data_IF_265045608576
#
_entry.id   IF_265045608576
#
_cell.length_a   1.000
_cell.length_b   1.000
_cell.length_c   1.000
_cell.angle_alpha   90.00
_cell.angle_beta   90.00
_cell.angle_gamma   90.00
#
_symmetry.space_group_name_H-M   'P 1'
#
loop_
_entity.id
_entity.type
_entity.pdbx_description
1 polymer ?
#
# COMPACT_ATOMS: atom_id res chain seq x y z
N UNK A 1 -7.82 10.21 6.48
CA UNK A 1 -7.62 10.92 5.40
C UNK A 1 -7.98 10.93 4.44
N UNK A 2 -7.59 9.26 3.32
CA UNK A 2 -8.03 7.93 2.43
C UNK A 2 -9.86 8.22 2.60
N UNK A 3 -10.25 7.70 3.80
CA UNK A 3 -11.65 7.78 3.61
C UNK A 3 -12.27 8.84 3.88
N UNK A 4 -11.72 9.99 4.41
CA UNK A 4 -12.27 10.75 4.53
C UNK A 4 -12.05 11.88 2.91
N UNK A 5 -11.36 11.37 1.81
CA UNK A 5 -11.57 11.87 0.58
C UNK A 5 -12.09 11.18 -0.17
N UNK A 6 -13.01 9.64 0.24
CA UNK A 6 -13.79 9.26 -0.43
C UNK A 6 -13.37 7.56 -1.10
N UNK A 7 -11.90 7.52 -0.17
CA UNK A 7 -12.05 5.57 -0.21
C UNK A 7 -12.96 5.01 0.36
N UNK A 8 -12.90 3.74 -0.27
CA UNK A 8 -14.53 2.58 0.17
C UNK A 8 -13.78 1.79 1.28
N UNK A 9 -12.44 1.46 1.86
CA UNK A 9 -11.75 0.83 2.47
C UNK A 9 -10.32 1.02 2.28
N UNK A 10 -10.04 1.09 3.68
CA UNK A 10 -8.33 1.66 3.25
C UNK A 10 -7.81 -0.05 4.64
N UNK A 11 -6.76 -1.27 4.46
CA UNK A 11 -6.38 -1.99 4.86
C UNK A 11 -4.81 -2.37 4.54
N UNK A 12 -4.12 -2.20 5.89
CA UNK A 12 -2.88 -2.73 6.02
C UNK A 12 -3.01 -3.69 7.14
N UNK A 13 -1.73 -5.07 6.82
CA UNK A 13 -1.59 -5.97 7.05
C UNK A 13 -0.36 -5.79 7.50
N UNK A 14 0.03 -7.01 8.47
CA UNK A 14 1.13 -7.44 8.85
C UNK A 14 1.66 -8.72 8.59
N UNK A 15 2.15 -9.18 7.61
CA UNK A 15 2.65 -10.29 7.76
C UNK A 15 2.82 -11.43 8.69
N UNK A 16 2.05 -12.42 8.60
CA UNK A 16 1.70 -13.25 9.70
C UNK A 16 2.65 -14.81 9.61
N UNK A 17 1.76 -15.72 8.24
CA UNK A 17 2.41 -16.41 7.64
C UNK A 17 2.36 -16.55 6.48
N UNK A 18 4.18 -16.09 6.12
CA UNK A 18 5.02 -15.45 4.73
C UNK A 18 5.58 -16.12 4.43
N UNK A 19 5.34 -17.44 4.14
CA UNK A 19 6.96 -18.02 4.00
C UNK A 19 7.88 -17.87 2.41
N UNK A 20 8.55 -18.01 2.84
CA UNK A 20 10.24 -17.47 2.13
C UNK A 20 10.48 -18.86 1.05
N UNK A 21 9.65 -18.61 -0.19
CA UNK A 21 9.48 -19.66 -1.53
C UNK A 21 11.05 -19.55 -2.34
N UNK A 22 11.35 -20.54 -3.22
CA UNK A 22 12.86 -20.58 -3.67
C UNK A 22 12.58 -19.63 -5.13
N UNK A 23 11.64 -19.71 -5.57
CA UNK A 23 11.65 -18.24 -7.06
C UNK A 23 10.96 -17.50 -6.79
N UNK A 24 9.81 -17.34 -5.82
CA UNK A 24 9.24 -15.87 -5.40
C UNK A 24 8.41 -15.99 -4.53
N UNK A 25 8.73 -14.73 -3.23
CA UNK A 25 7.71 -14.20 -2.17
C UNK A 25 7.03 -13.28 -2.12
N UNK A 26 6.31 -13.51 -0.83
CA UNK A 26 6.07 -11.95 -0.55
C UNK A 26 7.85 -11.05 -0.20
N UNK A 27 8.29 -11.67 0.51
CA UNK A 27 9.62 -10.80 0.87
C UNK A 27 10.44 -10.49 0.40
N UNK A 28 10.98 -11.51 -0.99
CA UNK A 28 11.58 -11.60 -2.50
C UNK A 28 11.13 -10.46 -2.80
N UNK A 29 9.68 -10.30 -2.99
CA UNK A 29 9.17 -9.40 -4.26
C UNK A 29 9.41 -7.81 -3.37
N UNK A 30 9.46 -7.34 -2.55
CA UNK A 30 9.85 -6.18 -1.81
C UNK A 30 11.27 -6.05 -1.41
N UNK A 31 11.99 -7.59 -1.44
CA UNK A 31 13.58 -7.55 -1.27
C UNK A 31 13.86 -7.23 0.28
N UNK A 32 13.05 -7.55 1.19
CA UNK A 32 13.14 -7.54 2.57
C UNK A 32 14.37 -8.13 3.14
N UNK A 33 14.64 -7.20 3.83
CA UNK A 33 15.73 -8.00 5.28
C UNK A 33 15.13 -8.67 6.14
N UNK A 34 16.85 -9.75 6.45
CA UNK A 34 16.22 -10.19 7.84
C UNK A 34 15.18 -9.44 9.02
N UNK A 35 15.77 -8.43 9.03
CA UNK A 35 15.26 -7.39 10.14
C UNK A 35 14.24 -6.98 10.10
N UNK A 36 13.13 -7.09 8.55
CA UNK A 36 12.23 -6.46 7.95
C UNK A 36 10.94 -7.73 8.08
N UNK A 37 9.24 -6.63 8.08
CA UNK A 37 8.54 -7.44 7.74
C UNK A 37 7.44 -6.90 7.02
N UNK A 38 7.13 -7.69 6.47
CA UNK A 38 6.14 -7.55 4.49
C UNK A 38 5.21 -6.70 5.63
N UNK A 39 4.80 -5.66 4.85
CA UNK A 39 3.06 -5.38 5.11
C UNK A 39 2.53 -5.48 4.08
N UNK A 40 1.21 -6.01 3.97
CA UNK A 40 0.35 -5.45 2.48
C UNK A 40 -1.10 -4.88 3.01
N UNK A 41 -0.78 -3.79 1.81
CA UNK A 41 -2.18 -2.47 2.36
C UNK A 41 -2.44 -2.75 0.78
N UNK A 42 -3.66 -2.07 1.22
CA UNK A 42 -4.66 -1.73 -0.31
C UNK A 42 -5.81 -1.08 0.33
N UNK A 43 -6.28 0.10 -0.97
CA UNK A 43 -7.58 0.71 -0.65
C UNK A 43 -8.50 0.30 -1.37
N UNK A 44 -9.47 0.62 -1.38
CA UNK A 44 -10.72 0.04 -2.17
C UNK A 44 -11.43 1.50 -2.63
N UNK A 45 -11.22 1.83 -4.13
CA UNK A 45 -11.66 3.05 -4.42
C UNK A 45 -13.58 2.62 -5.66
N UNK A 46 -14.35 3.48 -5.73
CA UNK A 46 -15.32 3.08 -6.59
C UNK A 46 -14.85 2.95 -7.88
N UNK A 47 -14.19 3.55 -8.49
CA UNK A 47 -13.22 3.47 -9.73
C UNK A 47 -12.42 4.04 -9.83
N UNK A 48 -11.16 3.99 -11.45
CA UNK A 48 -10.33 5.08 -11.32
C UNK A 48 -10.13 6.24 -11.33
N UNK A 49 -10.78 6.98 -11.81
CA UNK A 49 -11.33 7.81 -11.68
C UNK A 49 -11.93 8.60 -10.43
N UNK A 50 -12.70 7.93 -9.42
CA UNK A 50 -12.66 8.10 -8.07
C UNK A 50 -11.07 8.10 -7.52
N UNK A 51 -10.62 6.85 -7.70
CA UNK A 51 -9.19 7.17 -7.04
C UNK A 51 -8.00 7.94 -7.31
N UNK A 52 -8.22 8.34 -8.50
CA UNK A 52 -7.26 9.81 -9.00
C UNK A 52 -7.61 10.61 -8.20
N UNK A 53 -8.86 11.09 -7.99
CA UNK A 53 -9.52 12.37 -7.22
C UNK A 53 -8.91 12.42 -6.22
N UNK A 54 -9.26 11.19 -5.25
CA UNK A 54 -8.80 10.80 -3.77
C UNK A 54 -7.48 11.15 -3.61
N UNK A 55 -6.46 10.44 -4.53
CA UNK A 55 -5.11 10.74 -4.54
C UNK A 55 -4.43 11.95 -4.88
N UNK A 56 -5.25 12.44 -5.46
CA UNK A 56 -4.71 14.17 -5.41
C UNK A 56 -5.09 14.41 -4.38
N UNK A 57 -6.08 14.89 -3.38
CA UNK A 57 -6.38 15.71 -2.10
C UNK A 57 -5.49 15.02 -1.23
N UNK A 58 -5.40 13.53 -1.21
CA UNK A 58 -4.53 12.79 0.09
C UNK A 58 -3.04 13.36 -0.51
N UNK A 59 -2.30 13.73 -1.18
CA UNK A 59 -1.34 14.50 -1.80
C UNK A 59 -1.13 16.01 -1.41
N UNK A 60 -2.22 16.01 -1.06
CA UNK A 60 -2.61 17.86 -1.13
C UNK A 60 -2.44 17.67 0.43
N UNK A 61 -2.89 17.05 0.94
CA UNK A 61 -3.26 17.25 2.75
C UNK A 61 -1.85 17.49 3.50
N UNK A 62 -2.21 18.56 4.20
CA UNK A 62 -1.10 19.30 4.99
C UNK A 62 -0.84 18.54 6.07
N UNK A 63 -1.40 17.19 6.53
CA UNK A 63 -1.53 16.18 7.74
C UNK A 63 -0.66 14.79 7.33
N UNK A 64 -0.09 15.05 5.62
CA UNK A 64 0.58 13.72 4.88
C UNK A 64 1.80 14.40 4.42
N UNK A 65 2.01 15.51 5.14
CA UNK A 65 3.84 16.26 4.92
C UNK A 65 4.14 15.61 6.10
N UNK A 66 4.49 14.32 5.55
CA UNK A 66 5.44 14.04 6.46
C UNK A 66 7.00 14.17 5.97
N UNK A 67 8.00 13.96 6.79
CA UNK A 67 9.56 14.06 6.47
C UNK A 67 9.61 12.68 6.47
N UNK A 68 10.32 12.46 4.93
CA UNK A 68 10.35 11.25 4.25
C UNK A 68 11.77 10.31 4.84
N UNK A 69 12.53 11.39 5.69
CA UNK A 69 13.57 10.64 6.40
C UNK A 69 13.14 10.00 7.56
N UNK A 70 11.72 10.07 8.05
CA UNK A 70 11.64 9.78 9.12
C UNK A 70 10.45 8.42 8.48
N UNK A 71 10.15 7.93 7.32
CA UNK A 71 9.67 6.86 7.01
C UNK A 71 9.81 5.42 7.46
N UNK A 72 9.26 4.76 8.52
CA UNK A 72 9.41 3.77 8.86
C UNK A 72 9.41 2.41 7.91
N UNK A 73 9.70 2.52 6.69
CA UNK A 73 10.33 1.33 5.98
C UNK A 73 10.98 2.49 4.83
N UNK A 74 11.82 1.66 3.99
CA UNK A 74 12.29 1.40 2.65
C UNK A 74 11.24 1.86 1.60
N UNK A 75 11.12 3.08 0.97
CA UNK A 75 10.41 3.54 -0.33
C UNK A 75 10.69 3.22 -1.50
N UNK A 76 12.15 2.69 -1.00
CA UNK A 76 12.32 2.56 -3.05
C UNK A 76 12.26 0.80 -3.00
N UNK A 77 11.84 0.15 -2.25
CA UNK A 77 11.58 -0.81 -2.50
C UNK A 77 10.03 -1.31 -2.48
N UNK A 78 8.87 -0.13 -2.34
CA UNK A 78 7.73 -0.40 -1.90
C UNK A 78 7.40 -0.72 -3.12
N UNK A 79 6.48 -1.26 -3.67
CA UNK A 79 5.59 -1.67 -4.81
C UNK A 79 4.60 -1.26 -4.66
N UNK A 80 3.67 -1.05 -5.83
CA UNK A 80 2.61 -0.36 -5.88
C UNK A 80 1.87 -0.18 -7.49
N UNK A 81 0.26 -0.50 -7.22
CA UNK A 81 -0.06 -0.95 -8.94
C UNK A 81 -1.85 -0.21 -8.32
N UNK A 82 -2.32 -0.31 -9.14
CA UNK A 82 -3.97 0.09 -9.06
C UNK A 82 -4.82 -1.42 -9.92
N UNK A 83 -5.48 -1.92 -9.22
CA UNK A 83 -6.44 -3.07 -10.09
C UNK A 83 -7.49 -3.22 -9.98
N UNK A 84 -7.87 -3.79 -11.57
CA UNK A 84 -9.77 -3.86 -11.50
C UNK A 84 -10.23 -5.34 -11.00
N UNK A 85 -11.36 -5.66 -9.75
CA UNK A 85 -11.66 -6.25 -9.20
C UNK A 85 -12.21 -7.38 -10.65
N UNK A 86 -11.70 -8.69 -10.59
CA UNK A 86 -12.37 -9.28 -11.83
C UNK A 86 -13.71 -10.29 -11.44
N UNK A 87 -13.38 -10.43 -9.99
CA UNK A 87 -14.45 -11.38 -9.23
C UNK A 87 -14.42 -10.76 -7.66
N UNK A 88 -15.17 -10.42 -7.45
CA UNK A 88 -15.74 -9.93 -5.73
C UNK A 88 -17.18 -10.57 -5.42
N UNK A 89 -17.28 -11.09 -3.98
CA UNK A 89 -18.33 -11.86 -3.38
C UNK A 89 -18.92 -10.96 -2.32
#
# INVERSE_FOLDING_TARGET
>A
IWMEYGALSYVECIGDDVPYGELTSFPRAVQAKDDEIVIFAWVVYESRQSRDAVMAKVMADERLKMDWSAMPFDGKRMIFGGFQPFIEL
#
